data_IF_079692281968
#
_entry.id   IF_079692281968
#
_cell.length_a   1.000
_cell.length_b   1.000
_cell.length_c   1.000
_cell.angle_alpha   90.00
_cell.angle_beta   90.00
_cell.angle_gamma   90.00
#
_symmetry.space_group_name_H-M   'P 1'
#
loop_
_entity.id
_entity.type
_entity.pdbx_description
1 polymer ?
#
# COMPACT_ATOMS: atom_id res chain seq x y z
N UNK A 1 -13.31 18.72 61.86
CA UNK A 1 -12.35 17.59 61.09
C UNK A 1 -12.23 18.09 60.04
N UNK A 2 -11.35 18.45 59.40
CA UNK A 2 -11.19 19.35 58.40
C UNK A 2 -9.54 19.03 57.91
N UNK A 3 -8.80 18.54 58.46
CA UNK A 3 -7.40 17.58 57.65
C UNK A 3 -7.17 16.40 57.41
N UNK A 4 -8.18 15.53 57.10
CA UNK A 4 -8.13 14.08 56.91
C UNK A 4 -7.93 13.94 55.34
N UNK A 5 -8.92 14.98 54.45
CA UNK A 5 -9.05 14.76 52.99
C UNK A 5 -7.75 15.15 52.29
N UNK A 6 -6.73 16.06 52.67
CA UNK A 6 -5.78 16.10 51.86
C UNK A 6 -4.71 15.58 52.17
N UNK A 7 -4.72 14.41 52.37
CA UNK A 7 -3.79 13.58 52.36
C UNK A 7 -4.16 12.43 51.42
N UNK A 8 -5.38 12.08 51.42
CA UNK A 8 -6.06 10.95 50.81
C UNK A 8 -5.82 11.25 48.91
N UNK A 9 -5.57 12.70 48.64
CA UNK A 9 -5.00 12.76 46.86
C UNK A 9 -3.16 12.37 46.58
N UNK A 10 -2.67 12.30 47.74
CA UNK A 10 -0.89 12.18 47.65
C UNK A 10 -0.94 10.21 46.84
N UNK A 11 -1.55 9.76 47.40
CA UNK A 11 -1.69 8.20 47.16
C UNK A 11 -2.13 7.71 46.12
N UNK A 12 -2.66 8.45 45.32
CA UNK A 12 -3.51 8.27 44.10
C UNK A 12 -2.45 9.20 42.79
N UNK A 13 -1.80 9.79 42.81
CA UNK A 13 -0.73 10.12 41.68
C UNK A 13 0.24 9.47 41.18
N UNK A 14 1.18 8.77 42.10
CA UNK A 14 1.75 7.59 42.01
C UNK A 14 1.79 6.31 41.42
N UNK A 15 0.75 5.70 41.30
CA UNK A 15 0.26 4.69 40.39
C UNK A 15 0.09 4.41 38.80
N UNK A 16 -0.16 6.28 38.16
CA UNK A 16 0.12 6.25 36.58
C UNK A 16 1.35 5.87 35.79
N UNK A 17 2.38 5.73 36.79
CA UNK A 17 3.48 5.86 35.37
C UNK A 17 4.10 4.37 35.21
N UNK A 18 3.61 3.40 34.79
CA UNK A 18 3.64 2.09 34.57
C UNK A 18 3.06 1.47 33.45
N UNK A 19 3.28 1.68 32.42
CA UNK A 19 2.67 0.97 31.62
C UNK A 19 3.13 1.80 29.98
N UNK A 20 3.81 2.73 29.68
CA UNK A 20 3.99 2.77 28.40
C UNK A 20 5.61 2.44 27.73
N UNK A 21 5.43 0.31 28.15
CA UNK A 21 5.81 -0.17 27.61
C UNK A 21 5.88 -0.17 26.01
N UNK A 22 6.10 1.28 25.11
CA UNK A 22 6.37 0.89 23.79
C UNK A 22 7.33 0.06 23.18
N UNK A 23 6.98 -1.23 23.70
CA UNK A 23 7.49 -2.12 22.76
C UNK A 23 7.63 -1.05 21.32
N UNK A 24 9.38 -1.13 20.88
CA UNK A 24 9.40 -0.74 19.57
C UNK A 24 9.61 -1.92 19.15
N UNK A 25 8.29 -1.99 18.68
CA UNK A 25 7.64 -2.97 17.34
C UNK A 25 8.80 -1.97 15.90
N UNK A 26 10.04 -2.88 16.15
CA UNK A 26 10.84 -2.48 15.18
C UNK A 26 9.59 -3.26 13.99
N UNK A 27 8.98 -2.17 13.47
CA UNK A 27 8.30 -2.31 12.06
C UNK A 27 8.96 -3.69 11.36
N UNK A 28 8.61 -4.76 11.37
CA UNK A 28 8.75 -5.78 10.24
C UNK A 28 8.46 -4.79 8.99
N UNK A 29 9.25 -3.96 7.95
CA UNK A 29 8.44 -3.64 7.14
C UNK A 29 7.47 -4.57 6.21
N UNK A 30 6.84 -5.14 6.88
CA UNK A 30 5.72 -5.62 6.17
C UNK A 30 5.45 -4.67 5.16
N UNK A 31 6.39 -4.57 3.94
CA UNK A 31 6.05 -4.19 2.91
C UNK A 31 4.76 -5.13 1.95
N UNK A 32 3.97 -4.17 2.15
CA UNK A 32 2.61 -5.14 1.77
C UNK A 32 2.61 -5.01 0.49
N UNK A 33 3.60 -6.25 -0.13
CA UNK A 33 4.08 -6.05 -1.74
C UNK A 33 2.61 -6.65 -2.34
N UNK A 34 1.78 -5.45 -2.54
CA UNK A 34 0.35 -5.99 -3.32
C UNK A 34 0.54 -6.06 -4.64
N UNK A 35 -0.33 -7.15 -5.55
CA UNK A 35 -0.28 -7.59 -6.65
C UNK A 35 -1.77 -7.42 -7.25
N UNK A 36 -1.56 -6.91 -8.54
CA UNK A 36 -2.93 -7.18 -9.35
C UNK A 36 -2.53 -8.01 -10.85
N UNK A 37 -3.20 -8.56 -11.63
CA UNK A 37 -3.18 -9.63 -12.63
C UNK A 37 -4.04 -8.68 -13.71
N UNK A 38 -3.72 -7.84 -15.06
CA UNK A 38 -4.07 -7.02 -16.09
C UNK A 38 -4.00 -7.77 -17.23
N UNK A 39 -4.72 -6.55 -18.36
CA UNK A 39 -3.86 -6.90 -19.38
C UNK A 39 -3.84 -5.50 -19.70
N UNK A 40 -3.06 -5.34 -20.94
CA UNK A 40 -2.60 -3.82 -21.43
C UNK A 40 -3.79 -3.36 -22.55
N UNK A 41 -4.20 -2.57 -22.44
CA UNK A 41 -5.38 -2.04 -23.09
C UNK A 41 -4.36 -1.16 -24.13
N UNK A 42 -3.34 -0.21 -24.01
CA UNK A 42 -2.81 0.70 -24.47
C UNK A 42 -1.52 1.40 -24.14
N UNK A 43 -0.29 1.14 -24.78
CA UNK A 43 0.74 1.81 -24.19
C UNK A 43 1.58 3.11 -24.82
N UNK A 44 1.44 3.82 -23.90
CA UNK A 44 1.75 5.95 -24.13
C UNK A 44 3.39 6.08 -23.65
N UNK A 45 4.20 5.49 -24.60
CA UNK A 45 5.40 4.93 -24.40
C UNK A 45 6.25 4.60 -23.10
N UNK A 46 6.23 5.23 -22.27
CA UNK A 46 6.87 4.80 -20.84
C UNK A 46 5.68 4.66 -19.89
N UNK A 47 4.51 4.68 -20.28
CA UNK A 47 3.68 4.27 -19.47
C UNK A 47 2.33 3.52 -20.30
N UNK A 48 1.87 2.78 -19.88
CA UNK A 48 0.69 1.56 -19.95
C UNK A 48 -1.23 2.12 -19.23
N UNK A 49 -1.77 1.79 -19.98
CA UNK A 49 -3.12 1.43 -19.51
C UNK A 49 -3.57 0.27 -18.90
N UNK A 50 -3.61 -0.45 -18.09
CA UNK A 50 -4.03 -1.69 -17.23
C UNK A 50 -5.70 -1.44 -16.86
N UNK A 51 -6.30 -2.27 -17.17
CA UNK A 51 -7.09 -3.20 -16.80
C UNK A 51 -6.99 -4.30 -16.44
N UNK A 52 -7.83 -4.15 -14.69
CA UNK A 52 -7.40 -5.55 -13.89
C UNK A 52 -8.35 -6.53 -14.05
N UNK A 53 -7.86 -7.67 -14.29
CA UNK A 53 -8.64 -8.65 -14.58
C UNK A 53 -8.53 -9.72 -12.82
N UNK A 54 -7.72 -9.89 -12.17
CA UNK A 54 -7.84 -10.30 -10.70
C UNK A 54 -6.59 -9.54 -9.84
N UNK A 55 -6.90 -9.64 -8.90
CA UNK A 55 -6.33 -8.79 -7.49
C UNK A 55 -6.80 -9.55 -5.94
N UNK A 56 -6.03 -9.75 -5.07
CA UNK A 56 -6.39 -9.58 -3.81
C UNK A 56 -7.11 -8.73 -3.07
N UNK A 57 -7.14 -7.76 -3.49
CA UNK A 57 -7.94 -6.52 -3.34
C UNK A 57 -9.35 -6.63 -4.70
N UNK A 58 -10.00 -7.16 -3.92
CA UNK A 58 -11.24 -7.05 -4.74
C UNK A 58 -12.29 -5.71 -5.33
N UNK A 59 -11.47 -4.60 -4.68
CA UNK A 59 -12.51 -3.23 -5.17
C UNK A 59 -11.14 -3.08 -6.40
N UNK A 60 -10.06 -3.59 -6.63
CA UNK A 60 -9.37 -2.96 -8.14
C UNK A 60 -9.99 -4.02 -9.06
N UNK A 61 -10.37 -4.83 -9.10
CA UNK A 61 -10.85 -6.14 -10.71
C UNK A 61 -12.18 -4.81 -11.09
N UNK A 62 -11.41 -4.63 -12.44
CA UNK A 62 -12.15 -4.28 -13.43
C UNK A 62 -11.52 -2.74 -13.48
N UNK A 63 -11.29 -2.41 -12.84
CA UNK A 63 -10.88 -0.89 -12.74
C UNK A 63 -9.64 -0.98 -13.71
N UNK A 64 -9.42 0.43 -14.41
CA UNK A 64 -7.96 0.73 -15.14
C UNK A 64 -7.37 1.72 -15.00
N UNK A 65 -5.86 1.55 -14.50
CA UNK A 65 -5.25 2.34 -13.63
C UNK A 65 -3.52 2.36 -15.23
N UNK A 66 -2.78 3.51 -14.76
CA UNK A 66 -1.95 4.21 -15.14
C UNK A 66 -0.84 3.64 -14.55
N UNK A 67 0.13 2.62 -15.58
CA UNK A 67 1.23 1.62 -15.24
C UNK A 67 2.81 2.14 -15.79
N UNK A 68 3.44 2.71 -14.91
CA UNK A 68 4.85 3.37 -15.40
C UNK A 68 5.47 1.74 -15.93
N UNK A 69 6.13 1.86 -17.23
CA UNK A 69 6.96 1.03 -17.86
C UNK A 69 8.51 0.79 -17.26
N UNK A 70 8.85 2.41 -17.52
CA UNK A 70 10.24 2.52 -16.82
C UNK A 70 11.00 1.69 -16.13
N UNK A 71 10.28 1.02 -15.28
CA UNK A 71 11.25 0.06 -14.21
C UNK A 71 11.45 -1.32 -15.86
N UNK A 72 10.78 -1.61 -16.23
CA UNK A 72 11.67 -2.51 -17.21
C UNK A 72 12.04 -2.36 -18.64
N UNK A 73 13.44 -1.56 -18.88
CA UNK A 73 13.39 -1.46 -20.28
C UNK A 73 13.88 -2.44 -21.11
N UNK A 74 14.18 -3.87 -20.55
CA UNK A 74 14.80 -4.49 -21.66
C UNK A 74 13.48 -5.33 -22.25
N UNK A 75 12.11 -5.18 -21.32
CA UNK A 75 10.86 -6.19 -21.97
C UNK A 75 9.53 -5.40 -23.22
N UNK A 76 9.17 -6.03 -23.75
CA UNK A 76 8.74 -4.88 -24.89
C UNK A 76 7.58 -4.83 -24.52
N UNK A 77 6.25 -4.15 -23.64
CA UNK A 77 4.84 -4.14 -23.72
C UNK A 77 4.21 -4.02 -25.14
N UNK A 78 3.30 -4.31 -25.27
CA UNK A 78 2.39 -4.20 -25.75
C UNK A 78 0.71 -4.64 -25.79
N UNK A 79 -0.46 -3.55 -26.23
CA UNK A 79 -1.86 -3.84 -26.02
C UNK A 79 -2.07 -5.63 -25.78
N UNK A 80 -2.99 -6.21 -25.66
CA UNK A 80 -3.21 -7.69 -25.31
C UNK A 80 -2.27 -7.82 -24.40
N UNK A 81 -1.44 -7.37 -23.98
CA UNK A 81 -0.24 -8.49 -22.76
C UNK A 81 -1.24 -8.48 -21.27
N UNK A 82 -1.30 -9.70 -21.09
CA UNK A 82 -1.31 -10.30 -19.90
C UNK A 82 -0.38 -10.03 -18.87
N UNK A 83 -0.48 -8.62 -17.99
CA UNK A 83 0.69 -8.32 -17.22
C UNK A 83 0.46 -8.64 -15.22
N UNK A 84 1.50 -9.01 -15.22
CA UNK A 84 1.34 -9.17 -13.59
C UNK A 84 2.28 -7.88 -12.65
N UNK A 85 1.31 -7.24 -12.12
CA UNK A 85 2.03 -5.76 -11.35
C UNK A 85 2.13 -5.78 -9.91
N UNK A 86 3.53 -6.00 -9.46
CA UNK A 86 3.88 -5.71 -7.78
C UNK A 86 3.96 -4.01 -7.96
N UNK A 87 2.75 -3.34 -6.93
CA UNK A 87 2.95 -2.13 -6.76
C UNK A 87 3.00 -1.80 -4.93
N UNK A 88 3.53 -0.27 -4.94
CA UNK A 88 3.55 0.35 -3.60
C UNK A 88 2.11 0.85 -3.03
N UNK A 89 1.54 2.07 -3.81
CA UNK A 89 0.57 2.62 -3.67
C UNK A 89 -0.34 2.73 -4.99
N UNK A 90 -1.61 3.12 -4.87
CA UNK A 90 -2.43 3.53 -5.56
C UNK A 90 -2.62 5.08 -5.69
N UNK A 91 -2.86 6.02 -6.43
CA UNK A 91 -2.66 7.41 -6.38
C UNK A 91 -4.32 7.53 -7.45
N UNK A 92 -5.29 7.97 -6.35
CA UNK A 92 -6.62 8.47 -7.00
C UNK A 92 -6.96 9.43 -7.40
N UNK A 93 -5.93 10.01 -8.37
CA UNK A 93 -6.19 10.87 -9.65
C UNK A 93 -6.95 9.98 -11.02
N UNK A 94 -7.01 11.31 -11.94
CA UNK A 94 -8.03 11.33 -13.08
C UNK A 94 -7.15 11.23 -14.55
N UNK A 95 -6.54 10.42 -15.18
CA UNK A 95 -7.00 8.59 -14.59
C UNK A 95 -6.11 8.28 -13.22
N UNK A 96 -6.57 7.51 -12.47
CA UNK A 96 -5.72 6.72 -11.40
C UNK A 96 -4.74 5.76 -11.52
N UNK A 97 -3.31 6.01 -10.62
CA UNK A 97 -1.97 5.60 -10.80
C UNK A 97 -1.30 4.63 -9.94
N UNK A 98 -0.85 3.50 -10.10
CA UNK A 98 -0.11 2.76 -9.57
C UNK A 98 1.13 2.98 -9.76
N UNK A 99 2.10 3.30 -8.50
CA UNK A 99 3.32 3.39 -8.34
C UNK A 99 4.01 1.53 -8.77
N UNK A 100 4.27 1.37 -9.96
CA UNK A 100 4.47 0.13 -9.95
C UNK A 100 6.08 -0.43 -9.43
N UNK A 101 5.88 -1.46 -8.71
CA UNK A 101 7.44 -1.90 -8.12
C UNK A 101 7.91 -3.00 -9.22
N UNK A 102 7.29 -3.93 -9.46
CA UNK A 102 7.53 -4.57 -10.39
C UNK A 102 6.33 -5.22 -11.82
N UNK A 103 6.48 -5.11 -12.86
CA UNK A 103 5.48 -5.58 -13.66
C UNK A 103 6.60 -7.13 -14.75
N UNK A 104 5.95 -7.88 -14.93
CA UNK A 104 5.96 -9.65 -15.53
C UNK A 104 5.06 -9.90 -16.77
N UNK A 105 5.76 -9.92 -17.36
CA UNK A 105 4.38 -10.73 -18.41
C UNK A 105 4.52 -12.00 -18.58
N UNK A 106 2.63 -12.30 -18.09
CA UNK A 106 2.48 -13.72 -18.52
C UNK A 106 1.82 -14.10 -19.66
N UNK A 107 2.96 -15.66 -19.48
CA UNK A 107 2.43 -16.19 -20.60
C UNK A 107 1.36 -17.37 -20.91
#
# INVERSE_FOLDING_TARGET
MKNKIILLCFIVTNGLLFACNSEKAENPKNEIKTTFVGTIEEVHGKTATVVVSDSANSELAGRTFEVGLSVYPNETFQAGDKVRVEYDEVMEIAPPVVNALKIEKMK
#
